data_IF_325245460626
#
_entry.id   IF_325245460626
#
_cell.length_a   1.000
_cell.length_b   1.000
_cell.length_c   1.000
_cell.angle_alpha   90.00
_cell.angle_beta   90.00
_cell.angle_gamma   90.00
#
_symmetry.space_group_name_H-M   'P 1'
#
loop_
_entity.id
_entity.type
_entity.pdbx_description
1 polymer ?
#
# COMPACT_ATOMS: atom_id res chain seq x y z
N UNK A 1 -18.06 11.50 -9.29
CA UNK A 1 -18.66 10.30 -9.86
C UNK A 1 -16.99 9.25 -9.90
N UNK A 2 -16.20 9.63 -10.45
CA UNK A 2 -14.92 8.81 -10.49
C UNK A 2 -14.50 8.15 -8.86
N UNK A 3 -14.39 9.20 -8.11
CA UNK A 3 -13.77 9.21 -6.96
C UNK A 3 -14.72 8.04 -5.90
N UNK A 4 -16.04 7.72 -6.24
CA UNK A 4 -16.81 6.77 -5.88
C UNK A 4 -16.43 5.46 -6.54
N UNK A 5 -16.12 5.49 -7.67
CA UNK A 5 -16.14 3.76 -8.26
C UNK A 5 -14.52 3.78 -7.76
N UNK A 6 -13.80 4.45 -7.54
CA UNK A 6 -12.26 4.22 -6.98
C UNK A 6 -12.36 3.55 -5.61
N UNK A 7 -13.19 4.06 -4.93
CA UNK A 7 -13.25 3.97 -3.46
C UNK A 7 -14.10 2.18 -3.72
N UNK A 8 -14.82 2.30 -4.47
CA UNK A 8 -15.19 0.79 -4.35
C UNK A 8 -14.44 -0.64 -5.04
N UNK A 9 -13.71 -0.20 -6.01
CA UNK A 9 -12.32 -0.68 -6.18
C UNK A 9 -11.22 -0.76 -5.19
N UNK A 10 -10.88 0.21 -4.39
CA UNK A 10 -10.18 -0.32 -3.34
C UNK A 10 -10.68 -1.33 -2.32
N UNK A 11 -12.16 -0.79 -1.96
CA UNK A 11 -12.86 -1.71 -0.85
C UNK A 11 -12.96 -3.32 -1.76
N UNK A 12 -13.09 -3.55 -3.07
CA UNK A 12 -12.89 -5.06 -3.73
C UNK A 12 -11.47 -5.17 -2.92
N UNK A 13 -10.21 -4.25 -3.48
CA UNK A 13 -9.10 -4.95 -3.62
C UNK A 13 -8.66 -5.52 -2.23
N UNK A 14 -9.55 -4.81 -0.96
CA UNK A 14 -8.89 -5.10 0.54
C UNK A 14 -9.38 -7.09 0.82
N UNK A 15 -10.17 -7.19 0.02
CA UNK A 15 -11.30 -8.96 -0.06
C UNK A 15 -10.04 -9.91 -0.67
N UNK A 16 -9.06 -9.15 -1.85
CA UNK A 16 -7.98 -10.12 -2.37
C UNK A 16 -7.37 -9.84 -0.98
N UNK A 17 -7.26 -11.40 -0.68
CA UNK A 17 -6.32 -11.32 0.82
C UNK A 17 -4.91 -11.59 0.41
N UNK A 18 -4.18 -10.96 -0.73
CA UNK A 18 -2.97 -10.82 -1.14
C UNK A 18 -2.30 -9.44 -0.54
N UNK A 19 -1.57 -9.36 0.42
CA UNK A 19 -1.44 -7.94 0.66
C UNK A 19 -0.75 -7.32 -0.13
N UNK A 20 0.46 -8.51 -0.74
CA UNK A 20 1.23 -7.34 -1.80
C UNK A 20 0.45 -6.46 -2.93
N UNK A 21 -0.34 -7.10 -3.44
CA UNK A 21 -1.39 -6.13 -4.12
C UNK A 21 -2.18 -4.92 -3.97
N UNK A 22 -2.70 -5.05 -2.31
CA UNK A 22 -3.37 -4.13 -1.70
C UNK A 22 -2.17 -2.84 -1.36
N UNK A 23 -0.93 -3.39 -1.41
CA UNK A 23 -0.37 -2.36 -1.35
C UNK A 23 0.28 -1.47 -2.46
N UNK A 24 0.39 -2.02 -3.71
CA UNK A 24 0.75 -1.55 -4.68
C UNK A 24 -0.84 -0.71 -5.37
N UNK A 25 -1.96 -0.85 -4.76
CA UNK A 25 -3.26 -0.34 -5.10
C UNK A 25 -3.11 1.03 -4.03
N UNK A 26 -2.66 1.09 -2.73
CA UNK A 26 -2.55 2.17 -2.05
C UNK A 26 -1.07 3.09 -2.70
N UNK A 27 -0.02 2.45 -3.49
CA UNK A 27 1.03 3.43 -3.80
C UNK A 27 0.21 4.04 -5.58
N UNK A 28 -0.52 3.44 -5.90
CA UNK A 28 -1.15 4.27 -6.76
C UNK A 28 -2.58 5.04 -6.28
N UNK A 29 -2.94 5.34 -5.50
CA UNK A 29 -3.64 5.96 -4.96
C UNK A 29 -3.26 7.39 -4.39
N UNK A 30 -1.84 6.93 -3.43
CA UNK A 30 -1.36 8.25 -3.37
C UNK A 30 -0.72 8.69 -4.69
N UNK A 31 -0.44 8.59 -5.56
CA UNK A 31 -0.08 8.88 -6.88
C UNK A 31 -0.98 9.92 -7.11
N UNK A 32 -2.15 9.44 -7.69
CA UNK A 32 -3.36 10.23 -7.54
C UNK A 32 -3.56 11.17 -6.76
N UNK A 33 -3.60 11.07 -5.82
CA UNK A 33 -3.48 12.05 -4.68
C UNK A 33 -2.85 13.15 -4.59
N UNK A 34 -1.30 13.17 -4.76
CA UNK A 34 -0.15 13.60 -5.19
C UNK A 34 -0.66 14.61 -6.96
N UNK A 35 -1.21 13.96 -7.92
CA UNK A 35 -1.60 14.49 -8.56
C UNK A 35 -2.64 16.09 -9.11
N UNK A 36 -3.74 15.26 -7.49
CA UNK A 36 -4.35 16.29 -7.72
C UNK A 36 -4.15 17.50 -6.85
N UNK A 37 -3.27 17.28 -5.49
CA UNK A 37 -2.65 18.53 -5.06
C UNK A 37 -1.75 19.14 -5.95
N UNK A 38 -0.94 18.65 -6.44
CA UNK A 38 -0.28 19.17 -7.45
C UNK A 38 -1.17 20.51 -8.53
N UNK A 39 -2.15 20.07 -9.26
CA UNK A 39 -3.09 21.13 -9.74
C UNK A 39 -3.83 22.45 -8.68
N UNK A 40 -3.82 21.75 -7.57
CA UNK A 40 -4.29 23.24 -6.38
C UNK A 40 -2.90 24.17 -6.17
N UNK A 41 -1.94 23.30 -6.50
CA UNK A 41 -0.84 24.69 -6.39
C UNK A 41 -0.08 24.67 -5.24
N UNK A 42 -0.31 23.65 -4.31
CA UNK A 42 -0.21 23.33 -2.64
C UNK A 42 1.23 22.77 -2.87
N UNK A 43 2.18 23.72 -3.29
CA UNK A 43 3.54 22.91 -3.55
C UNK A 43 4.19 21.96 -1.95
N UNK A 44 3.96 23.05 -0.93
CA UNK A 44 4.64 22.61 0.05
C UNK A 44 4.11 21.25 0.62
N UNK A 45 2.57 21.13 0.73
CA UNK A 45 1.88 19.70 0.84
C UNK A 45 2.17 19.03 -0.20
N UNK A 46 2.66 19.29 -1.19
CA UNK A 46 2.57 18.05 -2.18
C UNK A 46 4.18 17.60 -1.95
N UNK A 47 5.43 18.17 -1.51
CA UNK A 47 6.47 17.63 -1.12
C UNK A 47 6.76 16.71 0.65
N UNK A 48 5.51 16.89 1.13
CA UNK A 48 5.16 16.41 2.45
C UNK A 48 4.66 14.90 2.10
N UNK A 49 3.51 14.92 0.78
CA UNK A 49 3.07 13.91 0.42
C UNK A 49 3.77 13.10 -0.16
N UNK A 50 4.70 13.69 -1.01
CA UNK A 50 5.66 12.78 -1.43
C UNK A 50 7.00 11.95 -0.35
N UNK A 51 6.95 12.90 0.69
CA UNK A 51 8.07 11.88 1.50
C UNK A 51 7.10 10.50 2.21
N UNK A 52 6.15 11.15 2.57
CA UNK A 52 4.83 10.09 2.89
C UNK A 52 4.82 8.99 2.26
N UNK A 53 4.45 8.94 0.73
CA UNK A 53 4.67 7.78 -0.07
C UNK A 53 6.09 7.32 -0.02
N UNK A 54 7.31 7.53 0.26
CA UNK A 54 8.21 6.92 0.42
C UNK A 54 8.38 5.95 1.46
N UNK A 55 7.79 6.43 2.56
CA UNK A 55 7.99 5.85 3.95
C UNK A 55 6.69 4.85 3.84
N UNK A 56 5.62 4.98 3.74
CA UNK A 56 4.71 3.82 2.94
C UNK A 56 5.20 2.50 2.76
N UNK A 57 5.62 3.16 1.63
CA UNK A 57 6.42 1.80 0.27
C UNK A 57 7.03 1.58 1.41
N UNK A 58 8.31 1.75 1.90
CA UNK A 58 9.79 0.99 2.81
C UNK A 58 8.60 0.10 4.10
N UNK A 59 7.42 0.88 4.45
CA UNK A 59 6.94 -0.19 5.54
C UNK A 59 5.96 -1.46 5.17
N UNK A 60 5.77 -1.30 3.84
CA UNK A 60 5.22 -2.03 2.78
C UNK A 60 5.73 -3.61 2.90
N UNK A 61 7.00 -3.07 2.20
CA UNK A 61 8.14 -4.16 1.99
C UNK A 61 8.50 -4.64 3.35
N UNK A 62 9.18 -4.01 4.32
CA UNK A 62 9.19 -4.59 5.55
C UNK A 62 7.78 -5.69 6.03
N UNK A 63 6.60 -5.02 6.09
CA UNK A 63 5.52 -6.14 6.30
C UNK A 63 5.44 -7.32 5.49
N UNK A 64 5.99 -6.96 4.19
CA UNK A 64 6.17 -8.19 2.97
C UNK A 64 7.14 -9.44 3.58
N UNK A 65 7.95 -9.02 4.08
CA UNK A 65 9.44 -9.55 4.65
C UNK A 65 8.87 -10.51 5.97
N UNK A 66 8.16 -9.94 7.11
CA UNK A 66 7.75 -10.22 7.97
C UNK A 66 7.12 -11.09 7.89
N UNK A 67 5.84 -10.99 6.67
CA UNK A 67 4.77 -12.01 6.73
C UNK A 67 5.35 -12.88 5.84
N UNK A 68 6.25 -13.04 5.35
CA UNK A 68 7.00 -14.60 4.93
C UNK A 68 7.49 -15.04 5.47
N UNK A 69 8.59 -14.39 6.40
CA UNK A 69 9.40 -14.94 7.67
C UNK A 69 8.26 -15.94 8.69
N UNK A 70 7.20 -15.38 8.76
CA UNK A 70 6.11 -15.98 9.90
C UNK A 70 5.71 -17.25 9.45
N UNK A 71 5.26 -16.96 8.12
CA UNK A 71 4.95 -17.99 7.57
C UNK A 71 5.93 -19.28 7.51
N UNK A 72 6.80 -18.85 6.68
CA UNK A 72 8.06 -19.95 6.78
C UNK A 72 8.38 -20.61 7.88
N UNK A 73 8.51 -19.74 9.05
CA UNK A 73 8.69 -20.32 10.19
C UNK A 73 7.76 -21.17 11.11
N UNK A 74 6.51 -20.70 11.02
CA UNK A 74 5.65 -21.93 11.14
C UNK A 74 5.48 -23.19 10.03
N UNK A 75 5.79 -23.43 9.08
CA UNK A 75 6.19 -24.41 8.21
C UNK A 75 7.27 -25.46 8.51
N UNK A 76 8.54 -25.17 9.49
CA UNK A 76 9.62 -25.74 9.55
C UNK A 76 9.38 -25.95 10.83
N UNK A 77 8.84 -25.81 11.66
CA UNK A 77 8.31 -26.18 13.08
C UNK A 77 7.38 -27.32 13.62
N UNK A 78 6.41 -27.31 11.93
CA UNK A 78 5.46 -28.24 12.04
C UNK A 78 6.07 -29.81 11.14
N UNK A 79 7.61 -29.04 10.83
CA UNK A 79 8.12 -30.67 10.22
C UNK A 79 9.15 -30.97 11.47
N UNK A 80 9.77 -30.70 12.43
CA UNK A 80 10.53 -31.04 13.46
C UNK A 80 9.73 -31.53 14.22
N UNK A 81 8.53 -31.43 14.16
CA UNK A 81 7.45 -32.60 15.62
C UNK A 81 7.46 -33.59 14.75
#
# INVERSE_FOLDING_TARGET
MYFFIFIFFFFFMCFLNNIFLLMIVLDLLMIFLCLLVYIDLVNFFFLFLIILSVISAVMGVIMIILNSRFKSNFKSNLYNT
#
